data_IF_764949634859
#
_entry.id   IF_764949634859
#
_cell.length_a   1.000
_cell.length_b   1.000
_cell.length_c   1.000
_cell.angle_alpha   90.00
_cell.angle_beta   90.00
_cell.angle_gamma   90.00
#
_symmetry.space_group_name_H-M   'P 1'
#
loop_
_entity.id
_entity.type
_entity.pdbx_description
1 polymer ?
#
# COMPACT_ATOMS: atom_id res chain seq x y z
N UNK A 1 -11.70 34.10 -19.52
CA UNK A 1 -12.35 32.77 -19.04
C UNK A 1 -11.88 31.62 -19.29
N UNK A 2 -11.29 31.11 -20.58
CA UNK A 2 -10.46 29.59 -19.99
C UNK A 2 -9.41 29.56 -18.78
N UNK A 3 -8.76 30.91 -18.55
CA UNK A 3 -7.77 30.81 -17.32
C UNK A 3 -8.41 30.74 -16.06
N UNK A 4 -9.47 31.29 -15.94
CA UNK A 4 -9.96 30.98 -14.79
C UNK A 4 -10.44 29.10 -14.27
N UNK A 5 -10.62 28.89 -15.45
CA UNK A 5 -10.98 27.38 -15.48
C UNK A 5 -9.90 26.74 -15.48
N UNK A 6 -8.81 26.72 -15.60
CA UNK A 6 -7.13 26.35 -15.27
C UNK A 6 -7.15 26.11 -13.83
N UNK A 7 -7.18 27.33 -13.53
CA UNK A 7 -6.62 28.10 -11.50
C UNK A 7 -7.73 27.36 -11.11
N UNK A 8 -9.15 26.65 -11.41
CA UNK A 8 -10.37 26.09 -10.62
C UNK A 8 -10.13 24.61 -10.60
N UNK A 9 -9.35 24.01 -11.52
CA UNK A 9 -9.00 22.29 -11.13
C UNK A 9 -7.51 22.43 -10.88
N UNK A 10 -6.85 23.63 -10.81
CA UNK A 10 -5.74 23.08 -10.25
C UNK A 10 -5.61 23.70 -8.37
N UNK A 11 -6.59 24.70 -8.11
CA UNK A 11 -6.91 24.51 -6.59
C UNK A 11 -7.86 23.17 -6.35
N UNK A 12 -8.57 22.82 -7.10
CA UNK A 12 -9.12 21.40 -6.42
C UNK A 12 -8.63 20.68 -6.51
N UNK A 13 -7.31 20.31 -6.88
CA UNK A 13 -6.37 19.24 -6.75
C UNK A 13 -5.58 19.61 -6.35
N UNK A 14 -4.85 20.92 -5.59
CA UNK A 14 -4.43 21.70 -4.17
C UNK A 14 -5.27 21.20 -3.46
N UNK A 15 -6.30 21.44 -3.13
CA UNK A 15 -7.44 21.10 -1.98
C UNK A 15 -8.48 19.80 -1.53
N UNK A 16 -7.66 18.70 -2.79
CA UNK A 16 -7.85 17.72 -2.36
C UNK A 16 -6.44 16.95 -1.82
N UNK A 17 -5.59 17.56 -2.27
CA UNK A 17 -4.30 17.25 -1.16
C UNK A 17 -3.65 17.71 -0.27
N UNK A 18 -4.31 18.80 -0.15
CA UNK A 18 -3.88 19.60 1.21
C UNK A 18 -4.87 19.50 2.27
N UNK A 19 -6.15 18.72 2.06
CA UNK A 19 -6.73 18.53 3.25
C UNK A 19 -6.28 17.86 4.43
N UNK A 20 -5.89 18.06 5.65
CA UNK A 20 -5.34 17.65 6.63
C UNK A 20 -6.46 16.31 6.96
N UNK A 21 -5.40 15.77 7.16
CA UNK A 21 -6.04 14.15 7.90
C UNK A 21 -7.01 14.49 8.71
N UNK A 22 -8.11 13.70 9.01
CA UNK A 22 -8.88 14.16 10.19
C UNK A 22 -7.93 13.44 11.64
N UNK A 23 -8.00 14.56 12.21
CA UNK A 23 -7.24 14.44 13.22
C UNK A 23 -7.47 13.13 14.15
N UNK A 24 -6.34 12.18 13.80
CA UNK A 24 -6.34 10.49 14.74
C UNK A 24 -6.79 11.25 15.97
N UNK A 25 -7.68 10.56 16.37
CA UNK A 25 -7.63 10.58 18.29
C UNK A 25 -6.43 9.72 18.27
N UNK A 26 -5.47 9.92 18.97
CA UNK A 26 -4.09 9.10 19.34
C UNK A 26 -4.30 8.67 19.98
N UNK A 27 -5.06 7.31 20.09
CA UNK A 27 -5.17 5.74 20.51
C UNK A 27 -3.41 5.23 20.32
N UNK A 28 -2.69 5.64 21.31
CA UNK A 28 -1.97 4.79 21.90
C UNK A 28 -2.08 3.21 21.37
N UNK A 29 -0.59 2.70 20.67
CA UNK A 29 -0.96 1.05 20.27
C UNK A 29 -0.60 0.26 21.42
N UNK A 30 -2.12 -0.51 21.63
CA UNK A 30 -2.13 -1.37 22.94
C UNK A 30 -1.34 -2.46 23.21
N UNK A 31 -0.24 -2.38 21.87
CA UNK A 31 1.12 -3.74 21.50
C UNK A 31 1.78 -3.05 22.72
N UNK A 32 2.18 -1.39 22.44
CA UNK A 32 3.46 -1.04 23.59
C UNK A 32 3.43 -1.07 24.72
N UNK A 33 2.15 -1.17 25.33
CA UNK A 33 1.70 -0.93 26.68
C UNK A 33 1.46 -2.02 27.49
N UNK A 34 1.67 -3.00 26.69
CA UNK A 34 1.45 -4.32 27.60
C UNK A 34 3.03 -5.25 28.29
N UNK A 35 2.49 -5.09 29.55
CA UNK A 35 3.25 -5.91 30.76
C UNK A 35 2.93 -7.19 31.04
N UNK A 36 4.32 -8.05 30.32
CA UNK A 36 4.23 -9.56 30.75
C UNK A 36 4.24 -10.17 32.03
N UNK A 37 3.60 -10.94 32.97
CA UNK A 37 4.39 -12.15 34.24
C UNK A 37 5.65 -12.76 33.83
N UNK A 38 6.07 -13.06 34.64
CA UNK A 38 7.44 -13.67 34.89
C UNK A 38 8.79 -12.76 34.29
N UNK A 39 8.53 -11.81 34.44
CA UNK A 39 9.67 -10.56 33.72
C UNK A 39 9.95 -10.97 31.84
N UNK A 40 8.72 -11.42 31.55
CA UNK A 40 8.55 -11.92 30.03
C UNK A 40 8.94 -10.80 29.19
N UNK A 41 9.74 -10.88 28.41
CA UNK A 41 10.19 -9.70 27.11
C UNK A 41 10.20 -10.13 26.07
N UNK A 42 9.78 -8.92 24.57
CA UNK A 42 9.41 -9.95 23.65
C UNK A 42 10.01 -8.57 23.17
N UNK A 43 10.83 -8.95 21.53
CA UNK A 43 11.48 -7.85 21.15
C UNK A 43 11.07 -7.74 19.52
N UNK A 44 9.70 -7.98 19.28
CA UNK A 44 8.78 -7.51 18.33
C UNK A 44 7.44 -7.62 19.02
N UNK A 45 6.51 -7.02 18.38
CA UNK A 45 5.11 -6.61 18.82
C UNK A 45 4.35 -6.19 17.64
N UNK A 46 3.23 -6.95 17.24
CA UNK A 46 2.07 -6.05 16.30
C UNK A 46 0.74 -5.98 16.63
N UNK A 47 0.37 -5.03 16.69
CA UNK A 47 -1.47 -5.03 16.86
C UNK A 47 -2.11 -5.59 15.46
N UNK A 48 -2.79 -6.62 15.57
CA UNK A 48 -3.53 -7.66 15.00
C UNK A 48 -4.58 -6.68 13.90
N UNK A 49 -5.45 -6.82 12.71
CA UNK A 49 -5.85 -5.75 12.28
C UNK A 49 -7.49 -6.16 12.98
N UNK A 50 -7.95 -7.12 13.40
CA UNK A 50 -8.87 -8.00 13.62
C UNK A 50 -9.49 -8.40 15.67
N UNK A 51 -10.04 -8.34 15.44
CA UNK A 51 -11.23 -9.00 17.00
C UNK A 51 -9.80 -8.26 18.51
N UNK A 52 -9.33 -7.46 18.13
CA UNK A 52 -8.98 -6.16 19.16
C UNK A 52 -7.69 -7.02 19.96
N UNK A 53 -6.88 -7.68 18.88
CA UNK A 53 -5.37 -8.58 18.96
C UNK A 53 -4.27 -8.39 19.03
N UNK A 54 -3.44 -8.60 19.80
CA UNK A 54 -2.12 -8.40 19.19
C UNK A 54 -1.15 -9.72 19.69
N UNK A 55 0.29 -9.52 19.15
CA UNK A 55 1.02 -10.43 18.88
C UNK A 55 2.20 -10.43 19.36
N UNK A 56 3.02 -10.50 20.33
CA UNK A 56 4.98 -10.15 20.61
C UNK A 56 5.25 -11.42 20.81
N UNK A 57 6.66 -11.04 19.59
CA UNK A 57 7.67 -12.05 19.73
C UNK A 57 9.05 -11.71 19.98
N UNK A 58 9.94 -13.14 19.85
CA UNK A 58 11.23 -12.89 19.73
C UNK A 58 11.82 -14.33 19.05
N UNK A 59 12.45 -14.02 18.01
CA UNK A 59 12.52 -15.03 16.79
C UNK A 59 14.35 -15.47 17.28
N UNK A 60 14.57 -16.40 17.20
CA UNK A 60 16.41 -16.43 17.42
C UNK A 60 16.54 -17.57 16.24
N UNK A 61 16.90 -17.10 15.31
CA UNK A 61 17.70 -17.33 14.39
C UNK A 61 18.30 -18.22 13.84
N UNK A 62 19.38 -18.50 15.04
CA UNK A 62 20.43 -19.68 15.45
C UNK A 62 19.70 -20.63 15.57
N UNK A 63 18.90 -20.79 17.06
CA UNK A 63 18.02 -22.02 17.48
C UNK A 63 16.88 -22.76 16.66
N UNK A 64 16.33 -21.14 15.89
CA UNK A 64 14.92 -21.48 15.23
C UNK A 64 14.03 -21.61 16.07
N UNK A 65 13.75 -20.81 17.06
CA UNK A 65 13.27 -20.89 18.07
C UNK A 65 12.24 -19.26 18.24
N UNK A 66 10.79 -19.53 18.44
CA UNK A 66 10.44 -18.47 18.18
C UNK A 66 9.44 -18.59 19.73
N UNK A 67 9.66 -17.43 20.32
CA UNK A 67 9.10 -17.21 21.82
C UNK A 67 7.80 -16.25 21.50
N UNK A 68 6.84 -16.28 21.87
CA UNK A 68 5.47 -15.84 21.43
C UNK A 68 4.37 -15.20 22.62
N UNK A 69 3.73 -14.09 22.72
CA UNK A 69 2.64 -14.06 23.64
C UNK A 69 1.90 -13.41 22.25
N UNK A 70 0.65 -14.12 22.80
CA UNK A 70 -0.40 -13.32 22.03
C UNK A 70 -1.57 -12.67 23.53
N UNK A 71 -1.96 -11.46 22.78
CA UNK A 71 -2.59 -10.88 23.96
C UNK A 71 -4.48 -10.58 23.37
N UNK A 72 -5.45 -11.35 23.70
CA UNK A 72 -6.93 -10.80 23.30
C UNK A 72 -7.97 -10.83 24.16
N UNK A 73 -9.01 -10.12 24.42
CA UNK A 73 -10.23 -10.84 24.97
C UNK A 73 -11.37 -12.63 24.51
N UNK A 74 -11.39 -12.84 25.28
CA UNK A 74 -12.19 -13.69 25.09
C UNK A 74 -13.57 -13.54 24.57
N UNK A 75 -14.59 -14.08 23.61
CA UNK A 75 -15.70 -13.49 23.20
C UNK A 75 -16.82 -13.33 24.52
N UNK A 76 -16.77 -14.24 25.51
CA UNK A 76 -17.28 -14.10 26.36
C UNK A 76 -16.68 -14.46 27.78
N UNK A 77 -17.07 -14.25 29.29
CA UNK A 77 -16.46 -14.92 30.40
C UNK A 77 -16.60 -16.13 30.60
N UNK A 78 -15.58 -17.02 30.52
CA UNK A 78 -15.30 -18.47 30.35
C UNK A 78 -15.00 -19.00 29.13
N UNK A 79 -14.90 -17.81 27.98
CA UNK A 79 -14.52 -18.20 26.65
C UNK A 79 -13.25 -18.68 26.50
N UNK A 80 -12.53 -18.61 25.46
CA UNK A 80 -11.11 -19.42 24.82
C UNK A 80 -10.72 -18.49 23.76
N UNK A 81 -9.61 -18.08 23.99
CA UNK A 81 -8.69 -17.49 22.96
C UNK A 81 -7.88 -18.61 21.79
N UNK A 82 -7.09 -17.81 20.68
CA UNK A 82 -6.44 -19.29 20.05
C UNK A 82 -5.46 -18.12 18.89
N UNK A 83 -4.37 -18.54 19.20
CA UNK A 83 -3.03 -17.95 18.05
C UNK A 83 -2.92 -19.50 17.32
N UNK A 84 -2.43 -19.17 16.18
CA UNK A 84 -1.91 -20.35 15.43
C UNK A 84 -1.07 -19.95 14.25
N UNK A 85 0.08 -20.71 13.75
CA UNK A 85 0.76 -20.29 12.32
C UNK A 85 0.19 -21.47 11.57
N UNK A 86 0.30 -20.93 10.46
CA UNK A 86 -0.06 -22.72 9.39
C UNK A 86 0.75 -22.47 8.43
N UNK A 87 1.32 -23.72 8.22
CA UNK A 87 2.76 -23.90 7.25
C UNK A 87 2.16 -24.62 6.17
N UNK A 88 0.72 -24.26 5.81
CA UNK A 88 0.44 -25.09 4.04
C UNK A 88 -0.67 -23.96 3.35
N UNK A 89 -1.02 -23.26 4.50
CA UNK A 89 -2.48 -21.86 3.52
C UNK A 89 -2.73 -20.73 4.71
N UNK A 90 -3.61 -20.12 4.51
CA UNK A 90 -3.95 -18.90 5.11
C UNK A 90 -5.31 -18.76 6.01
N UNK A 91 -5.72 -20.18 6.35
CA UNK A 91 -7.05 -20.11 6.81
C UNK A 91 -6.90 -21.09 8.06
N UNK A 92 -7.50 -21.34 8.77
CA UNK A 92 -7.92 -22.74 10.18
C UNK A 92 -7.66 -23.98 9.89
N UNK A 93 -8.12 -24.45 8.21
CA UNK A 93 -7.08 -25.84 7.66
C UNK A 93 -5.73 -25.81 8.03
N UNK A 94 -5.58 -26.78 8.57
CA UNK A 94 -3.22 -26.61 8.49
C UNK A 94 -2.95 -26.06 9.80
N UNK A 95 -3.47 -25.25 10.38
CA UNK A 95 -3.33 -24.29 11.48
C UNK A 95 -2.54 -25.21 12.60
N UNK A 96 -1.75 -24.99 12.86
CA UNK A 96 -1.04 -25.10 14.21
C UNK A 96 -1.11 -24.19 15.03
N UNK A 97 -1.92 -24.43 16.37
CA UNK A 97 -2.68 -23.51 17.00
C UNK A 97 -2.12 -23.89 18.70
N UNK A 98 -1.74 -22.83 19.09
CA UNK A 98 -1.91 -22.41 20.83
C UNK A 98 -4.13 -22.17 20.86
N UNK A 99 -3.75 -23.24 22.09
CA UNK A 99 -5.10 -22.43 22.45
C UNK A 99 -5.63 -22.11 23.75
N UNK A 100 -5.97 -21.53 24.28
CA UNK A 100 -5.27 -21.16 25.63
C UNK A 100 -7.05 -20.96 26.14
N UNK A 101 -7.73 -21.65 27.29
CA UNK A 101 -8.91 -20.96 27.98
C UNK A 101 -9.34 -21.90 29.46
N UNK A 102 -10.34 -21.59 30.15
CA UNK A 102 -10.14 -22.24 31.12
C UNK A 102 -10.96 -23.82 31.32
N UNK A 103 -9.74 -25.18 30.64
CA UNK A 103 -9.81 -26.20 30.23
C UNK A 103 -9.56 -26.90 31.74
N UNK A 104 -10.83 -28.08 31.96
CA UNK A 104 -10.81 -28.83 33.18
C UNK A 104 -9.24 -29.62 33.28
N UNK A 105 -9.16 -29.48 34.73
CA UNK A 105 -7.71 -30.99 34.68
C UNK A 105 -7.96 -32.22 34.58
N UNK A 106 -7.09 -32.97 34.28
CA UNK A 106 -7.09 -34.24 33.63
C UNK A 106 -7.53 -34.99 35.19
N UNK A 107 -9.10 -35.33 35.18
CA UNK A 107 -10.00 -36.00 36.41
C UNK A 107 -11.10 -35.31 36.03
N UNK A 108 -11.63 -34.24 35.26
CA UNK A 108 -13.14 -33.75 35.06
C UNK A 108 -13.26 -32.99 36.26
N UNK A 109 -12.52 -32.05 36.90
CA UNK A 109 -12.41 -31.36 37.77
C UNK A 109 -13.20 -29.87 37.17
N UNK A 110 -13.72 -28.81 38.22
CA UNK A 110 -14.03 -27.64 37.82
C UNK A 110 -12.49 -27.26 37.15
N UNK A 111 -12.34 -26.32 36.21
CA UNK A 111 -11.18 -25.82 36.05
C UNK A 111 -10.46 -24.64 36.53
N UNK A 112 -9.65 -24.60 37.43
CA UNK A 112 -8.95 -23.54 38.88
C UNK A 112 -8.56 -22.47 37.75
N UNK A 113 -7.61 -22.81 36.88
CA UNK A 113 -6.85 -21.88 35.88
C UNK A 113 -6.76 -21.73 34.66
N UNK A 114 -6.06 -20.61 33.73
CA UNK A 114 -6.37 -20.79 32.45
C UNK A 114 -4.86 -22.10 31.95
N UNK A 115 -4.95 -22.63 30.89
CA UNK A 115 -4.00 -23.11 30.23
C UNK A 115 -4.12 -23.28 29.13
N UNK A 116 -2.88 -23.64 27.90
CA UNK A 116 -2.85 -23.82 27.10
C UNK A 116 -2.55 -25.46 26.43
N UNK A 117 -3.26 -25.37 25.36
CA UNK A 117 -3.24 -26.82 24.89
C UNK A 117 -3.53 -26.23 23.04
N UNK A 118 -2.63 -27.43 22.92
CA UNK A 118 -2.14 -27.68 21.17
C UNK A 118 -2.68 -28.74 20.55
N UNK A 119 -3.30 -28.14 19.56
CA UNK A 119 -4.19 -28.31 18.23
C UNK A 119 -3.57 -28.10 16.75
N UNK A 120 -3.32 -29.77 16.77
CA UNK A 120 -3.09 -29.75 14.48
C UNK A 120 -4.86 -29.18 14.14
N UNK A 121 -5.07 -28.60 13.46
CA UNK A 121 -6.34 -28.43 12.90
C UNK A 121 -5.69 -28.79 11.20
N UNK A 122 -6.33 -29.61 10.96
CA UNK A 122 -7.08 -30.05 9.73
C UNK A 122 -7.90 -29.76 8.78
N UNK A 123 -8.90 -29.40 9.48
CA UNK A 123 -10.58 -29.31 9.17
C UNK A 123 -11.25 -28.02 10.15
N UNK A 124 -12.54 -28.10 9.88
CA UNK A 124 -13.13 -27.48 10.82
C UNK A 124 -14.12 -27.99 11.68
N UNK A 125 -13.50 -29.37 12.00
CA UNK A 125 -13.77 -30.21 12.99
C UNK A 125 -12.27 -29.94 13.88
N UNK A 126 -12.72 -29.31 15.21
CA UNK A 126 -11.56 -29.71 16.53
C UNK A 126 -11.50 -31.22 16.41
N UNK A 127 -10.15 -31.51 16.37
CA UNK A 127 -9.89 -33.09 17.55
C UNK A 127 -9.14 -33.13 19.08
N UNK A 128 -8.76 -34.13 19.38
CA UNK A 128 -8.24 -33.84 20.69
C UNK A 128 -6.74 -32.94 20.62
N UNK A 129 -6.70 -32.25 22.05
CA UNK A 129 -4.97 -31.64 21.93
C UNK A 129 -3.91 -32.46 21.79
N UNK A 130 -3.20 -32.06 21.15
CA UNK A 130 -2.02 -33.02 21.07
C UNK A 130 -0.65 -32.08 19.85
N UNK A 131 0.16 -33.02 19.78
CA UNK A 131 1.42 -32.76 19.36
C UNK A 131 1.05 -31.55 18.10
N UNK A 132 1.95 -30.71 17.86
CA UNK A 132 1.87 -29.88 16.50
C UNK A 132 2.94 -29.95 15.76
N UNK A 133 2.96 -29.87 14.82
CA UNK A 133 4.38 -29.48 13.81
C UNK A 133 5.36 -28.34 14.26
N UNK A 134 5.14 -27.65 15.25
CA UNK A 134 6.14 -26.56 15.67
C UNK A 134 6.23 -27.18 16.88
N UNK A 135 7.12 -28.08 17.29
CA UNK A 135 7.08 -28.69 19.21
C UNK A 135 7.51 -27.28 20.02
N UNK A 136 6.25 -27.57 20.80
CA UNK A 136 6.03 -26.00 21.44
C UNK A 136 6.07 -26.78 23.38
N UNK A 137 6.70 -25.36 23.77
CA UNK A 137 7.18 -25.70 25.30
C UNK A 137 7.17 -24.43 25.84
N UNK A 138 7.38 -23.73 27.11
CA UNK A 138 7.22 -22.90 28.05
C UNK A 138 5.41 -22.30 27.97
N UNK A 139 4.69 -23.47 27.79
CA UNK A 139 3.33 -22.85 27.94
C UNK A 139 2.98 -22.40 29.16
N UNK A 140 1.80 -21.31 29.09
CA UNK A 140 1.28 -20.48 30.03
C UNK A 140 -0.10 -19.54 29.32
N UNK A 141 -0.50 -19.46 30.20
CA UNK A 141 -1.75 -18.53 29.75
C UNK A 141 -2.47 -17.70 30.88
N UNK A 142 -3.13 -16.73 31.28
CA UNK A 142 -3.45 -16.35 32.22
C UNK A 142 -4.62 -14.69 31.61
N UNK A 143 -5.72 -14.61 32.20
CA UNK A 143 -6.51 -13.80 32.02
C UNK A 143 -6.39 -12.33 32.93
N UNK A 144 -6.38 -11.43 32.42
CA UNK A 144 -5.76 -10.55 33.01
C UNK A 144 -7.02 -9.41 33.66
N UNK A 145 -6.76 -8.56 34.68
CA UNK A 145 -7.55 -7.73 35.29
C UNK A 145 -8.42 -7.07 34.29
N UNK A 146 -7.73 -6.88 33.08
CA UNK A 146 -8.54 -6.10 32.13
C UNK A 146 -9.54 -6.59 30.98
N UNK A 147 -9.59 -8.14 31.68
CA UNK A 147 -10.65 -8.87 30.86
C UNK A 147 -10.12 -9.58 29.34
N UNK A 148 -8.71 -9.63 29.11
CA UNK A 148 -7.56 -9.88 28.06
C UNK A 148 -6.98 -10.73 28.29
N UNK A 149 -7.00 -12.35 28.16
CA UNK A 149 -6.31 -13.59 27.80
C UNK A 149 -4.71 -13.27 27.74
N UNK A 150 -3.73 -13.15 28.11
CA UNK A 150 -2.22 -13.74 27.59
C UNK A 150 -2.20 -14.72 27.61
N UNK A 151 -1.63 -15.67 26.30
CA UNK A 151 -0.81 -16.83 25.72
C UNK A 151 0.21 -16.99 25.50
N UNK A 152 1.15 -17.37 26.28
CA UNK A 152 2.84 -17.59 26.08
C UNK A 152 3.19 -19.07 25.33
N UNK A 153 4.09 -18.90 24.48
CA UNK A 153 4.51 -20.79 24.03
C UNK A 153 6.43 -20.12 23.19
N UNK A 154 7.03 -21.17 23.56
CA UNK A 154 7.98 -20.64 22.33
C UNK A 154 7.59 -22.40 21.90
N UNK A 155 8.14 -21.90 20.69
CA UNK A 155 7.94 -22.92 19.02
C UNK A 155 8.74 -23.12 18.40
N UNK A 156 9.31 -24.05 18.02
CA UNK A 156 10.81 -24.81 16.86
C UNK A 156 10.34 -24.78 15.80
N UNK A 157 10.43 -23.49 15.03
CA UNK A 157 9.86 -23.27 13.57
C UNK A 157 10.62 -24.74 12.61
N UNK A 158 12.11 -25.17 12.93
CA UNK A 158 12.58 -26.54 11.99
C UNK A 158 12.57 -25.94 10.43
N UNK A 159 12.34 -26.45 9.30
CA UNK A 159 12.48 -25.91 8.19
C UNK A 159 11.52 -24.91 7.84
N UNK A 160 10.60 -24.52 8.32
CA UNK A 160 9.45 -23.84 8.34
C UNK A 160 9.77 -22.25 8.46
N UNK A 161 10.76 -22.08 8.98
CA UNK A 161 11.17 -20.64 9.69
C UNK A 161 12.21 -19.65 8.37
N UNK A 162 11.05 -19.82 7.62
CA UNK A 162 11.65 -18.55 6.20
C UNK A 162 11.33 -17.07 6.39
N UNK A 163 11.53 -16.72 7.77
CA UNK A 163 10.75 -14.50 7.92
C UNK A 163 9.30 -14.76 7.93
N UNK A 164 8.37 -14.96 6.51
CA UNK A 164 6.90 -14.83 7.11
C UNK A 164 6.35 -16.30 6.87
N UNK A 165 5.62 -15.91 8.16
CA UNK A 165 4.48 -17.15 8.45
C UNK A 165 2.99 -16.47 7.98
N UNK A 166 1.83 -17.78 7.86
CA UNK A 166 0.82 -17.38 7.98
C UNK A 166 0.11 -17.19 9.58
N UNK A 167 -0.09 -16.59 9.93
CA UNK A 167 -1.40 -16.85 11.57
C UNK A 167 -2.53 -16.45 11.38
N UNK A 168 -3.40 -17.13 11.92
CA UNK A 168 -4.87 -17.04 11.94
C UNK A 168 -5.06 -17.21 13.91
N UNK A 169 -5.97 -16.48 13.89
CA UNK A 169 -6.53 -16.16 15.28
C UNK A 169 -8.16 -16.22 15.41
N UNK A 170 -8.01 -16.38 16.84
CA UNK A 170 -9.56 -16.53 17.20
C UNK A 170 -10.16 -16.88 18.52
N UNK A 171 -11.50 -15.91 19.16
CA UNK A 171 -11.71 -15.75 20.22
C UNK A 171 -13.38 -16.64 20.24
N UNK A 172 -13.75 -17.48 21.09
CA UNK A 172 -14.77 -18.46 21.53
C UNK A 172 -15.44 -17.79 22.31
N UNK A 173 -16.59 -18.23 22.66
CA UNK A 173 -17.96 -18.16 23.81
C UNK A 173 -17.75 -18.74 25.02
N UNK A 174 -17.24 -20.20 24.84
CA UNK A 174 -17.40 -21.24 25.95
C UNK A 174 -16.39 -22.35 25.75
N UNK A 175 -15.95 -22.94 26.71
CA UNK A 175 -15.36 -24.02 26.74
C UNK A 175 -16.46 -25.46 27.21
N UNK A 176 -16.73 -26.08 26.49
CA UNK A 176 -17.80 -27.41 26.71
C UNK A 176 -17.09 -28.96 26.61
N UNK A 177 -17.29 -29.40 27.80
CA UNK A 177 -16.90 -30.76 27.53
C UNK A 177 -15.37 -30.57 28.15
N UNK A 178 -14.66 -30.04 28.03
CA UNK A 178 -13.11 -29.54 28.24
C UNK A 178 -12.29 -29.47 26.91
N UNK A 179 -13.37 -28.90 25.71
CA UNK A 179 -13.03 -28.60 24.60
C UNK A 179 -13.33 -27.14 23.60
N UNK A 180 -12.55 -26.23 23.33
CA UNK A 180 -13.33 -25.04 22.64
C UNK A 180 -14.53 -24.99 21.70
N UNK A 181 -15.19 -24.66 22.19
CA UNK A 181 -16.45 -24.40 21.53
C UNK A 181 -16.43 -23.84 20.33
N UNK A 182 -17.58 -24.04 19.35
CA UNK A 182 -17.02 -23.42 17.76
C UNK A 182 -17.29 -21.78 17.73
N UNK A 183 -16.56 -20.99 17.33
CA UNK A 183 -16.09 -19.10 17.55
C UNK A 183 -17.05 -19.20 16.79
N UNK A 184 -17.29 -17.73 16.44
CA UNK A 184 -18.08 -16.55 15.62
C UNK A 184 -17.78 -16.63 14.06
N UNK A 185 -18.78 -17.24 13.25
CA UNK A 185 -18.10 -16.99 11.74
C UNK A 185 -18.78 -15.60 11.07
N UNK A 186 -18.41 -14.46 11.85
CA UNK A 186 -18.56 -13.26 11.42
C UNK A 186 -17.76 -12.95 10.86
N UNK A 187 -17.86 -11.22 10.00
CA UNK A 187 -16.83 -10.63 9.66
C UNK A 187 -15.61 -10.74 9.75
N UNK A 188 -15.54 -10.09 11.11
CA UNK A 188 -14.07 -10.10 11.56
C UNK A 188 -13.27 -11.70 11.91
N UNK A 189 -14.00 -12.43 12.40
CA UNK A 189 -13.65 -13.49 12.00
C UNK A 189 -13.16 -14.29 11.09
N UNK A 190 -13.61 -14.10 10.68
CA UNK A 190 -13.47 -14.87 8.64
C UNK A 190 -12.19 -13.96 8.44
N UNK A 191 -11.84 -12.86 8.85
CA UNK A 191 -10.98 -12.10 8.64
C UNK A 191 -9.49 -11.71 9.43
N UNK A 192 -9.67 -12.66 10.35
CA UNK A 192 -9.07 -12.99 11.63
C UNK A 192 -7.87 -13.73 10.95
N UNK A 193 -6.79 -13.43 9.93
CA UNK A 193 -5.84 -13.88 9.25
C UNK A 193 -4.86 -12.90 8.93
N UNK A 194 -3.17 -12.89 8.81
CA UNK A 194 -2.36 -11.85 8.67
C UNK A 194 -1.00 -13.15 8.04
N UNK A 195 -0.50 -12.01 7.75
CA UNK A 195 1.36 -12.55 8.02
C UNK A 195 2.30 -12.02 9.08
N UNK A 196 2.73 -13.28 9.41
CA UNK A 196 3.92 -12.50 10.51
C UNK A 196 5.22 -12.20 9.83
N UNK A 197 5.96 -11.40 10.13
CA UNK A 197 7.15 -11.47 9.87
C UNK A 197 8.10 -11.18 11.14
N UNK A 198 8.20 -12.31 11.49
CA UNK A 198 9.52 -12.86 12.42
C UNK A 198 10.58 -12.00 12.23
N UNK A 199 11.18 -11.67 11.55
CA UNK A 199 12.48 -10.64 11.22
C UNK A 199 12.36 -8.84 11.33
N UNK A 200 10.92 -8.44 10.92
CA UNK A 200 10.30 -7.31 11.76
C UNK A 200 10.53 -7.05 13.31
N UNK A 201 11.46 -6.32 13.54
CA UNK A 201 11.21 -5.54 14.53
C UNK A 201 10.83 -4.63 14.46
N UNK A 202 9.49 -4.43 15.84
CA UNK A 202 8.42 -3.19 15.74
C UNK A 202 8.00 -3.26 16.98
N UNK A 203 8.95 -2.24 17.71
CA UNK A 203 8.60 -1.74 19.00
C UNK A 203 8.08 -0.55 18.37
N UNK A 204 6.76 -0.65 19.46
CA UNK A 204 6.06 0.69 19.08
C UNK A 204 6.77 1.96 19.09
N UNK A 205 7.34 2.88 18.56
CA UNK A 205 6.70 4.16 18.55
C UNK A 205 6.16 4.49 17.64
N UNK A 206 5.12 5.40 17.65
CA UNK A 206 4.45 5.96 16.99
C UNK A 206 5.49 6.60 15.56
N UNK A 207 4.87 5.76 14.28
CA UNK A 207 6.42 5.93 12.98
C UNK A 207 6.28 5.21 12.94
N UNK A 208 5.47 4.58 11.27
CA UNK A 208 5.66 3.69 10.62
C UNK A 208 7.11 3.29 10.36
N UNK A 209 7.10 1.60 11.05
CA UNK A 209 8.17 0.29 11.00
C UNK A 209 8.85 1.41 10.02
N UNK A 210 10.82 1.86 10.17
CA UNK A 210 11.30 1.87 8.93
C UNK A 210 11.13 1.15 7.65
N UNK A 211 11.29 0.21 7.91
CA UNK A 211 10.88 -0.25 6.46
C UNK A 211 9.79 -0.12 5.95
N UNK A 212 8.42 -0.40 6.60
CA UNK A 212 7.25 0.04 5.96
C UNK A 212 7.02 1.45 5.96
N UNK A 213 7.44 2.18 6.48
CA UNK A 213 7.88 3.68 6.15
C UNK A 213 8.69 4.09 5.27
N UNK A 214 9.74 3.41 4.80
CA UNK A 214 10.51 3.53 3.07
C UNK A 214 9.78 3.11 2.60
N UNK A 215 8.85 1.83 2.50
CA UNK A 215 8.30 1.77 1.52
C UNK A 215 6.92 2.42 1.43
N UNK A 216 6.06 3.15 2.14
CA UNK A 216 5.10 4.23 2.34
C UNK A 216 5.97 5.48 1.67
N UNK A 217 6.86 5.66 2.33
CA UNK A 217 7.58 7.17 1.23
C UNK A 217 7.86 6.81 -0.05
N UNK A 218 8.27 5.33 -0.49
CA UNK A 218 8.53 5.07 -1.56
C UNK A 218 7.47 4.98 -2.61
N UNK A 219 6.11 4.31 -2.08
CA UNK A 219 4.87 4.17 -2.44
C UNK A 219 4.12 6.30 -3.01
N UNK A 220 4.05 6.63 -2.15
CA UNK A 220 3.73 7.79 -1.96
C UNK A 220 4.23 9.04 -2.86
N UNK A 221 6.05 8.93 -3.34
CA UNK A 221 6.65 9.62 -3.68
C UNK A 221 6.36 9.46 -5.30
N UNK A 222 6.36 7.81 -5.45
CA UNK A 222 6.17 7.60 -7.02
C UNK A 222 4.65 7.72 -7.26
N UNK A 223 3.51 7.73 -6.42
CA UNK A 223 1.91 8.06 -6.72
C UNK A 223 2.25 9.83 -6.92
N UNK A 224 2.65 10.39 -6.29
CA UNK A 224 2.86 12.15 -6.10
C UNK A 224 3.45 12.27 -7.37
N UNK A 225 4.52 11.96 -7.62
CA UNK A 225 5.17 12.08 -9.07
C UNK A 225 4.92 11.46 -10.24
N UNK A 226 5.22 10.41 -10.65
CA UNK A 226 4.98 9.95 -11.76
C UNK A 226 3.65 9.47 -11.97
N UNK A 227 2.52 9.67 -10.95
CA UNK A 227 0.90 9.21 -11.16
C UNK A 227 0.30 10.51 -11.54
N UNK A 228 0.61 11.65 -10.61
CA UNK A 228 0.27 12.81 -10.91
C UNK A 228 0.79 14.08 -11.44
N UNK A 229 2.09 14.82 -11.05
CA UNK A 229 2.46 15.52 -10.85
C UNK A 229 3.17 15.65 -12.87
N UNK A 230 3.74 14.31 -13.23
CA UNK A 230 4.31 14.44 -14.68
C UNK A 230 2.97 14.25 -15.47
N UNK A 231 1.78 13.44 -15.65
CA UNK A 231 0.43 13.80 -16.39
C UNK A 231 -0.02 15.08 -16.52
N UNK A 232 0.33 15.72 -15.26
CA UNK A 232 -0.66 16.99 -15.08
C UNK A 232 0.55 18.01 -15.85
N UNK A 233 2.27 17.71 -16.20
CA UNK A 233 2.62 18.67 -16.85
C UNK A 233 2.73 18.19 -18.47
N UNK A 234 2.06 16.54 -18.40
CA UNK A 234 1.47 16.70 -19.63
C UNK A 234 0.80 17.37 -20.55
N UNK A 235 -0.84 17.28 -19.50
CA UNK A 235 -1.77 17.76 -19.93
C UNK A 235 -1.46 19.62 -20.36
N UNK A 236 -0.76 20.29 -19.15
CA UNK A 236 -0.52 21.51 -19.71
C UNK A 236 0.01 21.76 -21.00
N UNK A 237 1.20 20.91 -21.18
CA UNK A 237 1.83 21.04 -22.79
C UNK A 237 1.12 20.75 -23.94
N UNK A 238 -0.26 20.18 -23.87
CA UNK A 238 -1.24 19.60 -24.50
C UNK A 238 -1.48 20.49 -25.01
N UNK A 239 -2.74 21.17 -24.04
CA UNK A 239 -3.73 21.53 -24.15
C UNK A 239 -3.43 23.17 -24.34
N UNK A 240 -2.89 23.84 -23.09
CA UNK A 240 -2.49 25.37 -23.22
C UNK A 240 -2.02 25.85 -24.14
N UNK A 241 -1.34 24.84 -24.48
CA UNK A 241 -0.37 25.82 -25.89
C UNK A 241 -1.06 26.04 -27.11
N UNK A 242 -2.50 25.64 -26.94
CA UNK A 242 -3.22 26.15 -27.86
C UNK A 242 -3.58 27.54 -27.93
N UNK A 243 -3.83 27.85 -26.35
CA UNK A 243 -4.18 29.79 -26.61
C UNK A 243 -2.93 30.59 -26.58
N UNK A 244 -3.21 31.18 -27.23
CA UNK A 244 -2.14 32.55 -27.98
C UNK A 244 -1.66 32.94 -26.47
N UNK A 245 -2.20 33.50 -25.77
CA UNK A 245 -2.35 33.95 -24.23
C UNK A 245 -1.69 33.29 -23.05
N UNK A 246 -1.59 31.85 -23.87
CA UNK A 246 -0.77 31.01 -22.57
C UNK A 246 0.95 30.68 -23.22
N UNK A 247 1.28 31.50 -23.80
CA UNK A 247 2.63 31.50 -24.41
C UNK A 247 3.41 32.57 -23.92
N UNK A 248 4.61 32.35 -23.25
CA UNK A 248 5.10 30.98 -23.22
C UNK A 248 4.61 30.28 -21.34
N UNK A 249 3.57 30.79 -20.52
CA UNK A 249 3.32 30.08 -19.65
C UNK A 249 2.89 28.73 -19.90
N UNK A 250 3.04 28.00 -20.73
CA UNK A 250 2.76 26.64 -20.99
C UNK A 250 3.65 25.87 -20.83
N UNK A 251 4.29 26.57 -21.74
CA UNK A 251 6.12 25.72 -21.62
C UNK A 251 6.82 25.59 -20.22
N UNK A 252 6.91 26.82 -19.64
CA UNK A 252 7.56 26.88 -17.93
C UNK A 252 6.46 25.79 -17.13
N UNK A 253 4.82 25.48 -17.11
CA UNK A 253 4.05 25.15 -16.74
C UNK A 253 4.66 23.69 -16.92
N UNK A 254 4.91 22.90 -18.01
CA UNK A 254 4.99 22.08 -18.26
C UNK A 254 6.55 21.47 -17.40
N UNK A 255 7.26 22.06 -17.86
CA UNK A 255 8.69 21.99 -17.45
C UNK A 255 9.32 22.05 -16.28
N UNK A 256 8.29 22.70 -15.12
CA UNK A 256 8.41 22.93 -13.54
C UNK A 256 7.73 21.59 -13.11
N UNK A 257 6.53 21.07 -13.79
CA UNK A 257 6.19 20.22 -12.97
C UNK A 257 6.85 18.59 -13.65
N UNK A 258 7.59 18.44 -15.07
CA UNK A 258 8.17 17.74 -15.23
C UNK A 258 9.96 17.78 -14.55
N UNK A 259 10.16 18.63 -14.07
CA UNK A 259 11.83 18.69 -13.16
C UNK A 259 11.12 18.55 -12.03
N UNK A 260 10.40 19.00 -11.31
CA UNK A 260 9.93 18.04 -9.59
C UNK A 260 9.30 17.12 -9.37
N UNK A 261 8.88 16.77 -10.40
CA UNK A 261 7.85 15.10 -10.89
C UNK A 261 8.92 13.95 -10.97
N UNK A 262 10.30 14.90 -11.77
CA UNK A 262 10.84 13.38 -11.78
C UNK A 262 12.21 13.43 -10.70
N UNK A 263 12.45 14.58 -10.11
CA UNK A 263 13.31 14.72 -9.13
C UNK A 263 12.98 14.28 -7.68
N UNK A 264 11.21 14.28 -7.50
CA UNK A 264 10.84 13.30 -6.79
C UNK A 264 10.42 11.93 -7.07
N UNK A 265 10.49 11.48 -8.24
CA UNK A 265 10.85 10.34 -8.96
C UNK A 265 11.87 9.91 -8.80
N UNK A 266 13.05 10.37 -8.72
CA UNK A 266 14.39 9.59 -8.65
C UNK A 266 14.43 9.26 -7.61
N UNK A 267 13.76 9.89 -6.24
CA UNK A 267 14.16 9.69 -4.98
C UNK A 267 13.09 8.39 -4.50
N UNK A 268 11.90 8.72 -5.25
CA UNK A 268 11.19 7.39 -4.97
C UNK A 268 11.77 6.38 -5.62
N UNK A 269 12.23 6.08 -6.99
CA UNK A 269 13.18 4.94 -7.36
C UNK A 269 14.63 4.72 -6.61
N UNK A 270 15.05 5.52 -6.06
CA UNK A 270 16.34 5.04 -5.18
C UNK A 270 15.85 4.66 -4.18
N UNK A 271 15.20 5.11 -3.78
CA UNK A 271 14.74 4.22 -2.04
C UNK A 271 13.56 3.04 -2.66
N UNK A 272 13.48 2.57 -3.87
CA UNK A 272 12.72 1.14 -4.03
C UNK A 272 14.44 0.53 -4.33
N UNK A 273 15.54 1.13 -4.93
CA UNK A 273 16.56 0.06 -5.08
C UNK A 273 16.88 -0.74 -3.55
N UNK A 274 16.69 0.55 -2.77
CA UNK A 274 17.39 0.45 -1.50
C UNK A 274 16.22 -1.11 -0.53
N UNK A 275 15.25 -0.98 -0.96
CA UNK A 275 14.60 -1.71 0.03
C UNK A 275 14.81 -2.89 -1.18
N UNK A 276 15.01 -2.99 -2.27
CA UNK A 276 15.02 -3.91 -2.95
C UNK A 276 16.92 -4.92 -2.55
N UNK A 277 17.54 -4.38 -2.13
CA UNK A 277 19.00 -4.78 -1.32
C UNK A 277 18.57 -5.04 0.52
N UNK A 278 17.67 -4.58 0.92
CA UNK A 278 17.38 -4.68 2.13
C UNK A 278 16.31 -6.07 2.05
N UNK A 279 15.74 -6.76 1.34
CA UNK A 279 14.91 -7.86 1.23
C UNK A 279 15.65 -8.88 0.10
N UNK A 280 16.54 -9.45 0.77
CA UNK A 280 17.20 -10.22 -0.01
C UNK A 280 16.13 -11.68 0.25
N UNK A 281 16.27 -12.53 -1.02
CA UNK A 281 14.97 -13.75 -1.31
C UNK A 281 13.61 -13.13 -1.38
N UNK A 282 12.97 -11.67 -2.00
CA UNK A 282 11.85 -11.85 -2.14
C UNK A 282 11.51 -10.69 -3.34
N UNK A 283 11.53 -10.94 -4.40
CA UNK A 283 11.76 -9.68 -5.88
C UNK A 283 10.20 -9.93 -6.65
N UNK A 284 9.65 -8.77 -6.56
CA UNK A 284 8.67 -8.05 -7.25
C UNK A 284 9.53 -8.26 -8.67
N UNK A 285 9.40 -9.07 -9.33
CA UNK A 285 10.10 -8.83 -10.43
C UNK A 285 9.33 -8.42 -11.42
N UNK A 286 8.19 -8.15 -11.86
CA UNK A 286 7.15 -7.27 -12.32
C UNK A 286 7.25 -5.75 -12.26
N UNK A 287 6.88 -5.51 -11.00
CA UNK A 287 6.82 -4.20 -10.62
C UNK A 287 8.44 -3.56 -10.81
N UNK A 288 9.35 -4.31 -10.23
CA UNK A 288 11.12 -3.91 -10.73
C UNK A 288 11.50 -3.34 -11.92
N UNK A 289 10.73 -4.38 -13.07
CA UNK A 289 11.43 -4.40 -14.30
C UNK A 289 10.65 -3.21 -14.75
N UNK A 290 9.52 -2.60 -14.25
CA UNK A 290 8.41 -1.85 -15.18
C UNK A 290 9.24 -0.32 -14.28
N UNK A 291 9.48 -0.52 -13.20
CA UNK A 291 10.27 1.03 -12.70
C UNK A 291 11.12 1.08 -13.37
N UNK A 292 12.14 0.26 -13.41
CA UNK A 292 13.39 0.76 -14.01
C UNK A 292 13.36 1.40 -15.15
N UNK A 293 12.01 0.51 -16.10
CA UNK A 293 11.95 0.61 -17.46
C UNK A 293 10.85 2.33 -16.96
N UNK A 294 10.53 2.64 -16.28
CA UNK A 294 9.81 3.82 -16.59
C UNK A 294 11.39 4.93 -16.17
N UNK A 295 12.16 4.95 -15.60
CA UNK A 295 13.16 5.65 -14.67
C UNK A 295 13.98 5.79 -16.26
N UNK A 296 14.37 4.71 -16.75
CA UNK A 296 15.26 5.10 -17.76
C UNK A 296 14.21 5.98 -18.86
N UNK A 297 13.46 5.47 -19.32
CA UNK A 297 12.48 6.42 -20.47
C UNK A 297 12.33 7.79 -19.76
N UNK A 298 11.97 7.96 -18.39
CA UNK A 298 11.74 9.35 -17.93
C UNK A 298 13.53 10.05 -18.00
N UNK A 299 14.37 9.19 -17.37
CA UNK A 299 15.57 9.80 -17.88
C UNK A 299 16.08 10.36 -19.31
N UNK A 300 15.68 9.82 -20.19
CA UNK A 300 15.54 10.08 -21.50
C UNK A 300 14.59 11.38 -21.84
N UNK A 301 13.21 10.80 -21.28
CA UNK A 301 12.64 12.43 -21.58
C UNK A 301 13.07 13.78 -20.46
N UNK A 302 13.92 13.89 -19.90
CA UNK A 302 14.61 15.13 -18.99
C UNK A 302 15.93 15.43 -20.05
N UNK A 303 16.04 14.52 -20.61
CA UNK A 303 17.37 14.68 -21.35
C UNK A 303 17.03 15.30 -22.72
N UNK A 304 15.47 15.35 -23.18
CA UNK A 304 14.95 15.94 -24.03
C UNK A 304 15.02 17.43 -24.29
N UNK A 305 15.21 18.13 -23.05
CA UNK A 305 15.15 19.24 -23.17
C UNK A 305 16.39 20.29 -23.63
N UNK A 306 17.44 18.87 -23.50
CA UNK A 306 19.16 19.77 -23.74
C UNK A 306 19.53 19.28 -25.85
N UNK A 307 18.64 18.36 -25.59
CA UNK A 307 18.64 17.67 -27.12
C UNK A 307 17.22 18.39 -27.97
N UNK A 308 16.63 19.22 -27.54
CA UNK A 308 15.80 19.80 -28.03
C UNK A 308 15.89 20.61 -29.68
N UNK A 309 15.78 20.72 -30.84
CA UNK A 309 16.37 21.09 -31.86
C UNK A 309 15.44 22.57 -32.02
N UNK A 310 15.36 23.62 -32.68
CA UNK A 310 15.33 24.89 -33.12
C UNK A 310 14.13 24.61 -33.91
N UNK A 311 13.13 25.28 -33.26
CA UNK A 311 11.69 25.38 -34.67
C UNK A 311 11.73 24.98 -36.29
N UNK A 312 12.92 25.60 -36.83
CA UNK A 312 12.82 25.38 -37.98
C UNK A 312 13.70 24.54 -38.92
N UNK A 313 14.55 23.66 -37.47
CA UNK A 313 15.10 22.55 -38.11
C UNK A 313 14.68 20.93 -38.23
N UNK A 314 15.01 20.56 -39.39
CA UNK A 314 14.21 19.04 -40.12
C UNK A 314 14.28 18.05 -38.89
N UNK A 315 15.30 17.83 -37.65
CA UNK A 315 14.97 16.82 -36.66
C UNK A 315 14.00 17.51 -35.29
N UNK A 316 13.19 18.53 -36.16
CA UNK A 316 12.44 18.87 -34.52
C UNK A 316 11.23 17.73 -35.35
N UNK A 317 10.73 17.56 -35.77
CA UNK A 317 9.59 16.72 -35.85
C UNK A 317 9.80 15.30 -35.37
N UNK A 318 10.94 14.21 -35.69
CA UNK A 318 11.36 13.58 -34.96
C UNK A 318 11.54 13.72 -33.72
N UNK A 319 12.14 14.36 -33.10
CA UNK A 319 12.14 14.94 -31.46
C UNK A 319 10.64 14.78 -30.89
N UNK A 320 9.71 15.76 -32.14
CA UNK A 320 8.56 15.88 -31.27
C UNK A 320 7.51 14.24 -31.47
N UNK A 321 7.77 13.08 -32.42
CA UNK A 321 7.40 12.16 -32.40
C UNK A 321 7.40 11.38 -31.02
N UNK A 322 9.50 11.50 -31.07
CA UNK A 322 9.97 10.76 -30.02
C UNK A 322 9.24 11.19 -28.26
N UNK A 323 9.22 12.61 -28.37
CA UNK A 323 9.11 13.14 -26.94
C UNK A 323 8.01 12.82 -26.47
N UNK A 324 6.39 12.92 -27.63
CA UNK A 324 5.22 12.17 -27.32
C UNK A 324 5.06 10.76 -26.82
N UNK A 325 6.02 9.95 -28.08
CA UNK A 325 5.70 8.66 -27.68
C UNK A 325 6.16 7.96 -26.71
N UNK A 326 7.29 8.56 -26.00
CA UNK A 326 7.84 7.95 -24.94
C UNK A 326 7.44 8.51 -23.82
N UNK A 327 7.10 9.43 -23.85
CA UNK A 327 5.95 10.49 -22.68
C UNK A 327 4.93 9.86 -22.34
N UNK A 328 4.11 9.67 -23.13
CA UNK A 328 2.96 8.33 -23.12
C UNK A 328 3.02 7.26 -22.80
N UNK A 329 4.08 6.55 -22.73
CA UNK A 329 4.87 5.58 -22.46
C UNK A 329 4.92 5.40 -21.28
N UNK A 330 5.87 6.47 -20.40
CA UNK A 330 6.18 6.28 -19.15
C UNK A 330 5.06 6.92 -18.58
N UNK A 331 4.08 7.69 -18.82
CA UNK A 331 2.81 7.97 -18.24
C UNK A 331 1.76 6.60 -17.79
N UNK A 332 1.32 5.87 -19.02
CA UNK A 332 0.88 4.68 -18.74
C UNK A 332 1.41 3.65 -17.99
N UNK A 333 3.33 3.27 -17.91
CA UNK A 333 3.61 2.47 -17.77
C UNK A 333 3.97 2.35 -15.83
N UNK A 334 3.82 4.32 -15.60
CA UNK A 334 3.85 4.42 -14.40
C UNK A 334 2.44 4.07 -13.38
N UNK A 335 0.95 4.74 -13.68
CA UNK A 335 -0.09 4.31 -13.63
C UNK A 335 -0.10 2.68 -13.31
N UNK A 336 0.39 2.12 -14.05
CA UNK A 336 0.53 0.54 -14.16
C UNK A 336 1.50 0.07 -13.07
N UNK A 337 2.46 0.65 -12.84
CA UNK A 337 3.04 0.05 -11.78
C UNK A 337 2.82 0.33 -10.57
N UNK A 338 2.32 1.60 -10.33
CA UNK A 338 1.72 2.05 -8.96
C UNK A 338 0.59 1.51 -8.63
N UNK A 339 -0.38 0.93 -9.41
CA UNK A 339 -1.10 -0.24 -8.88
C UNK A 339 -0.72 -1.35 -8.61
N UNK A 340 0.32 -1.45 -9.14
CA UNK A 340 1.34 -2.91 -9.08
C UNK A 340 1.87 -3.02 -7.46
N UNK A 341 2.51 -1.67 -7.52
CA UNK A 341 3.24 -1.41 -6.23
C UNK A 341 1.84 -1.43 -4.88
N UNK A 342 0.40 -0.71 -5.13
CA UNK A 342 -0.09 -0.51 -4.39
C UNK A 342 -0.95 -2.40 -3.80
N UNK A 343 -0.99 -2.71 -4.69
CA UNK A 343 -0.95 -4.68 -4.01
C UNK A 343 -0.02 -5.43 -3.53
N UNK A 344 1.02 -4.78 -4.10
CA UNK A 344 2.33 -5.63 -2.95
C UNK A 344 2.33 -5.21 -1.69
N UNK A 345 2.21 -3.80 -1.38
CA UNK A 345 2.09 -2.95 -0.09
C UNK A 345 1.08 -3.64 0.84
N UNK A 346 -0.27 -4.09 -0.06
CA UNK A 346 -1.52 -4.25 0.30
C UNK A 346 -2.03 -3.27 0.91
N UNK A 347 -2.53 -1.86 0.13
CA UNK A 347 -2.33 -0.68 0.84
C UNK A 347 -4.08 -0.74 1.04
N UNK A 348 -5.10 -0.11 2.21
CA UNK A 348 -6.19 -0.39 2.49
C UNK A 348 -6.64 0.29 1.02
N UNK A 349 -8.26 -0.02 1.26
CA UNK A 349 -9.53 0.19 -0.25
C UNK A 349 -9.39 1.85 -0.25
N UNK A 350 -9.21 2.18 0.49
CA UNK A 350 -9.38 4.19 0.85
C UNK A 350 -8.51 4.38 -0.38
N UNK A 351 -7.20 4.31 0.12
CA UNK A 351 -6.63 4.81 -0.64
C UNK A 351 -6.16 4.20 -2.04
N UNK A 352 -6.00 2.92 -2.30
CA UNK A 352 -6.28 2.97 -3.45
C UNK A 352 -7.39 3.87 -4.33
N UNK A 353 -8.92 3.53 -3.75
CA UNK A 353 -10.18 4.77 -3.96
C UNK A 353 -9.54 6.07 -4.23
N UNK A 354 -8.35 6.68 -3.35
CA UNK A 354 -8.16 8.31 -3.36
C UNK A 354 -7.24 8.44 -4.44
N UNK A 355 -6.62 7.28 -4.89
CA UNK A 355 -5.58 7.44 -5.75
C UNK A 355 -6.28 7.19 -7.55
N UNK A 356 -7.36 6.44 -7.44
CA UNK A 356 -8.14 6.14 -8.53
C UNK A 356 -8.75 7.29 -9.13
N UNK A 357 -9.18 8.06 -7.92
CA UNK A 357 -10.05 9.34 -7.88
C UNK A 357 -8.94 10.58 -8.60
N UNK A 358 -8.23 10.55 -8.28
CA UNK A 358 -7.30 11.18 -8.89
C UNK A 358 -7.07 11.50 -10.08
N UNK A 359 -6.79 9.99 -10.55
CA UNK A 359 -6.66 9.73 -11.97
C UNK A 359 -7.48 9.93 -13.19
N UNK A 360 -8.70 9.83 -12.31
CA UNK A 360 -9.90 10.09 -12.58
C UNK A 360 -9.99 11.76 -12.93
N UNK A 361 -9.63 12.11 -12.37
CA UNK A 361 -9.76 13.68 -12.02
C UNK A 361 -9.10 14.04 -13.53
N UNK A 362 -8.10 13.60 -13.46
CA UNK A 362 -6.95 14.19 -14.15
C UNK A 362 -7.77 13.42 -16.06
N UNK A 363 -7.94 12.43 -16.13
CA UNK A 363 -8.40 12.14 -17.37
C UNK A 363 -10.07 13.01 -17.78
N UNK A 364 -10.62 13.21 -16.88
CA UNK A 364 -11.88 14.20 -17.32
C UNK A 364 -11.44 15.48 -17.72
N UNK A 365 -10.31 16.00 -17.25
CA UNK A 365 -9.78 17.60 -16.91
C UNK A 365 -9.41 17.16 -18.55
N UNK A 366 -8.65 16.59 -19.04
CA UNK A 366 -7.96 16.10 -20.24
C UNK A 366 -9.02 16.09 -21.28
N UNK A 367 -9.89 15.48 -21.36
CA UNK A 367 -11.14 14.88 -21.91
C UNK A 367 -11.56 16.13 -21.82
N UNK A 368 -12.46 17.04 -21.39
CA UNK A 368 -12.80 18.46 -21.00
C UNK A 368 -11.86 19.45 -21.66
N UNK A 369 -10.95 19.63 -21.50
CA UNK A 369 -9.81 20.43 -22.70
C UNK A 369 -9.44 19.86 -23.93
N UNK A 370 -9.40 18.47 -24.23
CA UNK A 370 -9.31 18.18 -25.62
C UNK A 370 -10.99 18.18 -26.38
N UNK A 371 -12.01 18.56 -25.96
CA UNK A 371 -12.95 19.43 -26.84
C UNK A 371 -13.40 20.43 -26.23
N UNK A 372 -13.00 21.30 -25.75
CA UNK A 372 -12.69 22.85 -25.70
C UNK A 372 -11.14 23.49 -26.64
N UNK A 373 -10.01 22.39 -26.93
CA UNK A 373 -8.74 22.85 -27.42
C UNK A 373 -9.57 22.25 -29.21
N UNK A 374 -10.54 21.32 -29.57
CA UNK A 374 -10.81 21.06 -30.74
C UNK A 374 -12.03 22.28 -30.81
N UNK A 375 -12.68 22.39 -30.17
CA UNK A 375 -13.60 23.74 -30.78
C UNK A 375 -12.69 25.04 -31.13
N UNK A 376 -11.80 25.40 -30.29
CA UNK A 376 -10.66 26.52 -30.47
C UNK A 376 -10.57 26.18 -31.99
N UNK A 377 -9.52 25.36 -32.39
CA UNK A 377 -8.91 24.84 -33.64
C UNK A 377 -10.39 24.99 -34.63
N UNK A 378 -11.30 24.22 -34.58
CA UNK A 378 -12.07 24.48 -35.54
C UNK A 378 -13.03 25.92 -35.64
N UNK A 379 -13.01 26.71 -34.63
CA UNK A 379 -13.46 27.90 -35.09
C UNK A 379 -12.05 28.97 -35.92
N UNK A 380 -10.73 28.39 -35.80
CA UNK A 380 -9.82 29.31 -35.88
C UNK A 380 -9.72 29.17 -37.43
N UNK A 381 -9.89 27.46 -38.14
CA UNK A 381 -9.51 27.07 -39.56
C UNK A 381 -10.97 27.48 -40.19
N UNK A 382 -12.33 28.13 -39.52
CA UNK A 382 -13.39 28.85 -39.81
C UNK A 382 -13.09 29.99 -40.34
N UNK A 383 -12.11 30.72 -39.24
CA UNK A 383 -12.20 32.24 -39.50
C UNK A 383 -10.96 32.40 -40.56
N UNK A 384 -9.65 31.69 -40.69
CA UNK A 384 -9.22 31.78 -41.69
C UNK A 384 -9.29 31.15 -42.85
N UNK A 385 -10.29 30.52 -43.29
CA UNK A 385 -11.40 30.08 -44.42
C UNK A 385 -11.74 31.31 -45.14
N UNK A 386 -12.29 32.11 -43.87
CA UNK A 386 -13.43 33.26 -44.64
C UNK A 386 -12.18 34.35 -45.44
N UNK A 387 -11.14 34.32 -44.44
CA UNK A 387 -10.41 35.88 -44.85
C UNK A 387 -9.58 35.22 -46.33
N UNK A 388 -9.66 33.69 -46.50
CA UNK A 388 -9.02 33.82 -47.85
C UNK A 388 -10.52 33.50 -49.06
N UNK A 389 -11.51 33.17 -48.38
CA UNK A 389 -12.61 33.26 -49.34
C UNK A 389 -13.28 34.73 -49.58
N UNK A 390 -12.73 36.05 -48.87
CA UNK A 390 -13.52 37.24 -48.90
C UNK A 390 -12.69 37.85 -49.36
N UNK A 391 -11.26 37.76 -50.42
CA UNK A 391 -10.92 38.69 -51.25
C UNK A 391 -11.44 39.25 -51.94
N UNK A 392 -11.63 40.64 -52.73
CA UNK A 392 -12.46 41.15 -54.10
C UNK A 392 -11.41 41.51 -54.64
N UNK A 393 -11.33 40.45 -56.05
CA UNK A 393 -10.39 40.65 -56.90
C UNK A 393 -10.90 41.94 -57.75
N UNK A 394 -10.50 43.09 -56.96
CA UNK A 394 -9.98 44.04 -57.91
C UNK A 394 -8.80 44.57 -58.15
N UNK A 395 -8.76 44.30 -59.69
CA UNK A 395 -8.06 44.94 -60.53
C UNK A 395 -8.10 46.09 -60.95
N UNK A 396 -7.31 47.04 -60.56
CA UNK A 396 -7.02 47.99 -61.68
C UNK A 396 -5.84 48.24 -61.62
N UNK A 397 -5.00 48.42 -62.52
CA UNK A 397 -4.00 48.37 -63.32
C UNK A 397 -4.18 50.12 -64.15
N UNK A 398 -3.56 51.05 -63.83
CA UNK A 398 -3.23 51.81 -64.86
C UNK A 398 -1.69 52.19 -65.29
N UNK A 399 -1.59 52.78 -66.24
CA UNK A 399 -0.09 53.10 -67.02
C UNK A 399 0.34 54.36 -66.43
#
# INVERSE_FOLDING_TARGET
MAVAGAGAVLALVLTVLAAPPPAHAAGGGRCAGESFSANRAYAACSDLPRLGASVHWTYDRASGDLSVAFVVAPAAPGGWVAWALNPSGDGMPGAQALVAGPFPDDGGGAASAWSVRTYNVSGYALGDPGPIAFPASDLAAELGADGRARVYGRLRLGPYGAGVLNQVWQVGAAVTGGAPAPHAMGADNLAAKAKLDLLRSTTAAAGADSATQKRNIHGALNAVSWGVLLPTGAIFARYLKTFKSADPAWFYLHVTCQLIGYGVGVSGWATGINLGKESKGVTYTDHRNIGIAVFALGTLQVLALFLRPKKEHKYRAYWNMYHHSVGYTVIVLGVVNIFKGMGILGVEQRWRTAYIAAVCVLAVAAAALEAVTWGVVVRRRKAEGKTFGGAPANGHLPH
#
